data_IF_561941288687
#
_entry.id   IF_561941288687
#
_cell.length_a   1.000
_cell.length_b   1.000
_cell.length_c   1.000
_cell.angle_alpha   90.00
_cell.angle_beta   90.00
_cell.angle_gamma   90.00
#
_symmetry.space_group_name_H-M   'P 1'
#
loop_
_entity.id
_entity.type
_entity.pdbx_description
1 polymer ?
#
# COMPACT_ATOMS: atom_id res chain seq x y z
N UNK A 1 92.13 -44.75 91.62
CA UNK A 1 91.35 -44.06 92.63
C UNK A 1 91.39 -42.62 92.51
N UNK A 2 89.85 -42.32 92.20
CA UNK A 2 88.20 -42.83 92.27
C UNK A 2 87.48 -41.95 91.50
N UNK A 3 86.98 -42.12 90.66
CA UNK A 3 85.61 -41.57 90.04
C UNK A 3 84.79 -41.32 91.45
N UNK A 4 83.90 -40.41 91.84
CA UNK A 4 82.82 -40.40 92.86
C UNK A 4 81.60 -41.67 91.67
N UNK A 5 81.45 -42.84 91.98
CA UNK A 5 80.50 -43.53 91.70
C UNK A 5 79.23 -43.36 92.32
N UNK A 6 78.59 -42.22 92.87
CA UNK A 6 77.60 -41.47 93.13
C UNK A 6 77.03 -40.48 92.76
N UNK A 7 76.65 -39.93 92.33
CA UNK A 7 76.12 -38.84 91.34
C UNK A 7 75.72 -37.77 92.46
N UNK A 8 76.33 -36.58 92.31
CA UNK A 8 75.63 -35.06 92.71
C UNK A 8 75.42 -34.76 94.10
N UNK A 9 75.73 -35.66 95.24
CA UNK A 9 74.68 -35.78 96.20
C UNK A 9 75.43 -35.12 97.42
N UNK A 10 76.03 -33.45 97.46
CA UNK A 10 76.33 -33.15 98.80
C UNK A 10 76.39 -33.18 99.86
N UNK A 11 74.70 -33.66 100.42
CA UNK A 11 74.39 -33.94 101.87
C UNK A 11 73.55 -34.90 102.11
N UNK A 12 72.89 -35.35 103.19
CA UNK A 12 71.70 -36.14 103.34
C UNK A 12 69.88 -35.17 102.67
N UNK A 13 69.20 -36.16 102.78
CA UNK A 13 68.28 -35.21 101.87
C UNK A 13 69.03 -34.52 100.69
N UNK A 14 69.56 -34.80 99.19
CA UNK A 14 69.99 -33.86 98.22
C UNK A 14 68.67 -34.58 97.39
N UNK A 15 68.23 -36.19 97.33
CA UNK A 15 67.27 -36.23 96.51
C UNK A 15 65.80 -35.49 96.64
N UNK A 16 65.57 -35.30 97.91
CA UNK A 16 64.61 -34.35 98.47
C UNK A 16 64.56 -33.36 97.77
N UNK A 17 65.95 -32.63 97.88
CA UNK A 17 66.09 -31.02 97.39
C UNK A 17 65.72 -31.12 95.79
N UNK A 18 66.60 -31.85 95.61
CA UNK A 18 66.18 -31.82 93.79
C UNK A 18 65.07 -32.40 93.33
N UNK A 19 63.96 -33.04 94.12
CA UNK A 19 62.52 -33.35 93.78
C UNK A 19 62.02 -31.76 94.16
N UNK A 20 62.16 -31.43 94.87
CA UNK A 20 61.68 -29.95 94.78
C UNK A 20 62.12 -28.56 94.15
N UNK A 21 63.30 -28.79 93.77
CA UNK A 21 63.92 -27.69 92.68
C UNK A 21 63.37 -28.55 90.78
N UNK A 22 62.98 -29.69 90.60
CA UNK A 22 62.06 -29.95 89.66
C UNK A 22 61.15 -29.21 89.70
N UNK A 23 60.34 -29.70 90.92
CA UNK A 23 58.75 -29.31 91.34
C UNK A 23 58.81 -27.69 90.65
N UNK A 24 59.97 -26.93 91.80
CA UNK A 24 60.22 -24.96 91.21
C UNK A 24 59.89 -25.28 89.92
N UNK A 25 61.40 -26.25 89.02
CA UNK A 25 61.24 -25.53 87.76
C UNK A 25 60.06 -25.83 86.66
N UNK A 26 59.21 -26.67 86.82
CA UNK A 26 57.87 -27.32 86.47
C UNK A 26 56.64 -26.53 86.71
N UNK A 27 56.77 -26.05 87.86
CA UNK A 27 56.01 -24.63 88.53
C UNK A 27 55.81 -23.43 87.47
N UNK A 28 57.30 -23.04 87.71
CA UNK A 28 57.84 -21.64 87.37
C UNK A 28 57.97 -21.79 85.47
N UNK A 29 58.02 -23.03 84.63
CA UNK A 29 57.61 -22.97 82.99
C UNK A 29 56.21 -22.74 83.32
N UNK A 30 55.36 -24.05 84.02
CA UNK A 30 53.87 -23.70 83.64
C UNK A 30 53.46 -21.83 83.75
N UNK A 31 53.90 -20.78 85.07
CA UNK A 31 53.58 -20.31 85.39
C UNK A 31 54.37 -19.18 84.43
N UNK A 32 55.23 -18.82 83.73
CA UNK A 32 56.19 -18.39 83.01
C UNK A 32 55.45 -18.36 81.49
N UNK A 33 55.31 -19.83 81.01
CA UNK A 33 54.51 -20.00 79.88
C UNK A 33 53.15 -19.27 79.66
N UNK A 34 52.72 -19.50 80.72
CA UNK A 34 50.95 -19.43 80.72
C UNK A 34 50.23 -17.89 80.75
N UNK A 35 51.21 -16.62 81.94
CA UNK A 35 51.17 -15.83 82.09
C UNK A 35 52.08 -15.12 80.83
N UNK A 36 53.17 -15.80 80.20
CA UNK A 36 53.26 -14.96 78.75
C UNK A 36 52.15 -15.07 77.94
N UNK A 37 51.75 -16.06 77.51
CA UNK A 37 50.51 -16.26 76.28
C UNK A 37 49.70 -15.54 76.92
N UNK A 38 49.29 -15.25 77.90
CA UNK A 38 48.23 -14.37 78.12
C UNK A 38 48.13 -13.16 77.87
N UNK A 39 49.63 -12.75 78.66
CA UNK A 39 50.15 -11.21 78.10
C UNK A 39 50.51 -10.61 76.83
N UNK A 40 50.68 -11.43 76.03
CA UNK A 40 51.08 -11.52 75.10
C UNK A 40 49.97 -11.38 73.66
N UNK A 41 48.89 -12.26 74.23
CA UNK A 41 48.02 -12.55 72.94
C UNK A 41 46.34 -12.15 73.42
N UNK A 42 46.17 -11.82 74.50
CA UNK A 42 45.07 -11.55 75.07
C UNK A 42 44.44 -10.63 74.55
N UNK A 43 44.80 -9.59 74.63
CA UNK A 43 44.56 -7.98 73.35
C UNK A 43 44.64 -8.54 72.25
N UNK A 44 44.97 -8.88 71.33
CA UNK A 44 45.46 -9.34 70.30
C UNK A 44 43.87 -10.45 69.90
N UNK A 45 43.71 -10.98 70.44
CA UNK A 45 42.13 -12.32 70.41
C UNK A 45 41.03 -11.36 70.84
N UNK A 46 40.81 -10.35 71.79
CA UNK A 46 40.15 -9.69 71.94
C UNK A 46 39.71 -8.70 70.72
N UNK A 47 40.59 -7.76 70.25
CA UNK A 47 40.42 -7.21 69.01
C UNK A 47 39.96 -7.72 67.45
N UNK A 48 40.72 -8.89 67.79
CA UNK A 48 40.40 -9.93 66.51
C UNK A 48 38.54 -10.16 66.61
N UNK A 49 38.47 -11.17 67.76
CA UNK A 49 36.79 -10.77 67.65
C UNK A 49 36.28 -9.85 67.33
N UNK A 50 36.43 -8.84 67.85
CA UNK A 50 36.14 -7.47 67.47
C UNK A 50 35.86 -6.90 66.56
N UNK A 51 37.28 -6.97 65.29
CA UNK A 51 36.92 -7.18 63.88
C UNK A 51 35.99 -7.81 63.16
N UNK A 52 36.15 -9.23 63.82
CA UNK A 52 35.18 -10.39 63.05
C UNK A 52 33.75 -10.10 63.76
N UNK A 53 33.39 -9.14 64.61
CA UNK A 53 32.17 -9.31 64.77
C UNK A 53 31.66 -7.89 64.28
N UNK A 54 32.13 -6.85 64.19
CA UNK A 54 32.36 -5.48 62.92
C UNK A 54 31.64 -6.22 61.83
N UNK A 55 32.61 -7.43 60.86
CA UNK A 55 32.56 -7.78 59.40
C UNK A 55 31.39 -8.61 59.29
N UNK A 56 30.84 -9.39 60.37
CA UNK A 56 29.64 -10.14 60.33
C UNK A 56 28.62 -9.24 60.12
N UNK A 57 28.24 -7.75 61.53
CA UNK A 57 27.46 -7.02 61.18
C UNK A 57 27.15 -6.17 59.92
N UNK A 58 28.76 -5.66 58.96
CA UNK A 58 28.14 -5.03 57.71
C UNK A 58 27.93 -6.02 57.18
N UNK A 59 27.87 -7.75 56.88
CA UNK A 59 27.85 -8.75 55.97
C UNK A 59 26.33 -8.48 56.22
N UNK A 60 25.58 -8.73 57.24
CA UNK A 60 24.52 -8.97 57.65
C UNK A 60 23.66 -7.82 56.94
N UNK A 61 24.23 -6.54 57.21
CA UNK A 61 23.18 -5.33 56.97
C UNK A 61 23.34 -5.52 55.22
N UNK A 62 24.27 -5.80 54.39
CA UNK A 62 24.30 -5.80 53.35
C UNK A 62 23.86 -6.76 52.55
N UNK A 63 23.43 -8.03 53.20
CA UNK A 63 22.62 -9.42 53.02
C UNK A 63 21.28 -8.81 53.10
N UNK A 64 20.93 -7.93 54.25
CA UNK A 64 19.61 -7.06 54.18
C UNK A 64 19.28 -6.62 52.66
N UNK A 65 19.90 -5.15 53.35
CA UNK A 65 19.43 -3.94 52.00
C UNK A 65 19.60 -4.70 50.48
N UNK A 66 20.77 -5.46 50.25
CA UNK A 66 20.11 -6.20 49.00
C UNK A 66 19.24 -7.18 48.65
N UNK A 67 18.63 -8.08 49.82
CA UNK A 67 17.52 -8.52 49.68
C UNK A 67 16.48 -7.98 49.33
N UNK A 68 16.25 -6.59 50.01
CA UNK A 68 15.41 -5.93 50.29
C UNK A 68 15.15 -4.81 48.76
N UNK A 69 16.76 -4.42 48.59
CA UNK A 69 16.20 -4.14 46.74
C UNK A 69 16.25 -4.75 45.93
N UNK A 70 16.11 -6.57 45.50
CA UNK A 70 16.11 -7.14 45.06
C UNK A 70 14.51 -7.40 44.95
N UNK A 71 13.66 -7.72 46.19
CA UNK A 71 12.24 -7.87 46.13
C UNK A 71 12.02 -6.87 45.55
N UNK A 72 12.37 -5.59 45.60
CA UNK A 72 11.82 -4.13 45.26
C UNK A 72 12.29 -4.45 43.77
N UNK A 73 12.92 -4.78 43.09
CA UNK A 73 13.41 -4.54 41.17
C UNK A 73 12.44 -6.01 41.08
N UNK A 74 12.12 -7.14 41.78
CA UNK A 74 11.43 -7.72 40.72
C UNK A 74 10.24 -7.76 40.67
N UNK A 75 9.44 -6.91 41.60
CA UNK A 75 7.77 -6.19 42.10
C UNK A 75 8.27 -5.23 40.73
N UNK A 76 9.44 -4.65 40.47
CA UNK A 76 9.15 -3.51 39.11
C UNK A 76 9.35 -4.60 37.56
N UNK A 77 10.32 -5.17 37.85
CA UNK A 77 10.36 -6.08 36.34
C UNK A 77 8.90 -6.84 36.54
N UNK A 78 8.09 -7.47 36.92
CA UNK A 78 6.55 -8.25 37.13
C UNK A 78 5.68 -6.94 36.31
N UNK A 79 5.97 -5.60 37.31
CA UNK A 79 4.81 -4.97 36.72
C UNK A 79 5.24 -4.38 35.07
N UNK A 80 6.87 -4.40 35.18
CA UNK A 80 7.03 -3.61 33.55
C UNK A 80 6.62 -5.08 32.43
N UNK A 81 6.87 -5.98 33.26
CA UNK A 81 6.15 -7.08 32.22
C UNK A 81 4.94 -7.34 31.60
N UNK A 82 3.89 -7.04 33.03
CA UNK A 82 2.32 -7.61 32.50
C UNK A 82 1.90 -5.95 31.42
N UNK A 83 2.74 -5.21 31.84
CA UNK A 83 2.31 -3.68 31.23
C UNK A 83 2.83 -4.05 29.40
N UNK A 84 4.02 -4.54 29.35
CA UNK A 84 4.48 -4.68 27.85
C UNK A 84 3.63 -5.90 27.44
N UNK A 85 2.89 -7.00 28.74
CA UNK A 85 2.15 -7.77 27.74
C UNK A 85 0.83 -7.30 27.17
N UNK A 86 0.60 -6.19 28.34
CA UNK A 86 -1.24 -5.75 28.14
C UNK A 86 -0.98 -4.93 26.43
N UNK A 87 0.38 -3.80 26.51
CA UNK A 87 0.34 -2.99 25.41
C UNK A 87 0.66 -3.76 24.18
N UNK A 88 1.48 -5.18 24.21
CA UNK A 88 1.65 -6.02 22.81
C UNK A 88 -0.09 -6.88 22.24
N UNK A 89 -1.11 -7.14 23.53
CA UNK A 89 -2.29 -7.44 23.17
C UNK A 89 -2.87 -6.65 22.54
N UNK A 90 -2.72 -5.42 23.28
CA UNK A 90 -3.67 -4.30 22.78
C UNK A 90 -3.49 -4.01 21.62
N UNK A 91 -2.16 -3.50 21.65
CA UNK A 91 -1.71 -3.51 19.81
C UNK A 91 -2.34 -4.18 18.70
N UNK A 92 -2.30 -5.38 18.80
CA UNK A 92 -2.74 -6.80 17.66
C UNK A 92 -4.18 -6.17 18.22
N UNK A 93 -5.07 -6.25 18.63
CA UNK A 93 -6.11 -5.84 18.98
C UNK A 93 -6.44 -4.78 18.09
N UNK A 94 -6.04 -3.62 18.08
CA UNK A 94 -6.11 -2.44 17.35
C UNK A 94 -5.90 -2.55 16.16
N UNK A 95 -4.49 -3.45 15.95
CA UNK A 95 -4.32 -3.49 14.47
C UNK A 95 -5.12 -3.94 13.26
N UNK A 96 -5.93 -5.16 13.72
CA UNK A 96 -6.99 -5.53 13.38
C UNK A 96 -8.03 -5.08 13.32
N UNK A 97 -8.39 -4.47 14.09
CA UNK A 97 -9.90 -3.06 14.35
C UNK A 97 -9.44 -2.14 13.37
N UNK A 98 -8.41 -1.34 12.87
CA UNK A 98 -7.75 -0.72 12.07
C UNK A 98 -8.08 -0.89 11.07
N UNK A 99 -7.42 -2.21 10.37
CA UNK A 99 -7.13 -3.08 9.35
C UNK A 99 -8.89 -2.91 8.96
N UNK A 100 -10.03 -3.18 9.46
CA UNK A 100 -10.92 -3.20 8.90
C UNK A 100 -11.37 -2.05 8.67
N UNK A 101 -11.44 -1.37 9.71
CA UNK A 101 -12.17 0.75 9.49
C UNK A 101 -10.90 1.23 7.88
N UNK A 102 -10.15 0.66 7.82
CA UNK A 102 -9.35 1.08 6.39
C UNK A 102 -10.16 0.93 5.43
N UNK A 103 -9.72 -0.73 5.38
CA UNK A 103 -11.22 -1.22 4.29
C UNK A 103 -12.51 -0.87 4.16
N UNK A 104 -13.04 -0.69 5.20
CA UNK A 104 -14.42 -0.35 5.41
C UNK A 104 -14.11 1.63 4.45
N UNK A 105 -13.57 2.15 5.48
CA UNK A 105 -13.66 3.62 4.28
C UNK A 105 -13.32 3.34 3.10
N UNK A 106 -11.90 2.77 2.31
CA UNK A 106 -11.55 2.03 1.28
C UNK A 106 -13.11 2.00 0.48
N UNK A 107 -13.63 0.90 0.91
CA UNK A 107 -15.15 0.42 0.48
C UNK A 107 -15.92 1.71 -0.03
N UNK A 108 -16.38 2.25 1.47
CA UNK A 108 -17.18 3.95 1.26
C UNK A 108 -16.83 4.75 0.13
N UNK A 109 -15.37 5.10 0.15
CA UNK A 109 -15.01 6.18 -0.99
C UNK A 109 -15.04 5.53 -2.44
N UNK A 110 -14.89 4.25 -2.51
CA UNK A 110 -15.17 3.33 -3.84
C UNK A 110 -16.45 3.79 -4.55
N UNK A 111 -17.53 3.31 -3.12
CA UNK A 111 -18.64 3.37 -3.89
C UNK A 111 -19.57 5.20 -3.96
N UNK A 112 -19.20 5.54 -3.13
CA UNK A 112 -19.43 7.19 -3.30
C UNK A 112 -18.69 8.16 -4.70
N UNK A 113 -17.23 7.50 -4.91
CA UNK A 113 -16.97 8.28 -6.59
C UNK A 113 -17.78 7.41 -7.40
N UNK A 114 -17.77 6.16 -7.32
CA UNK A 114 -18.94 5.42 -8.43
C UNK A 114 -20.17 6.17 -8.59
N UNK A 115 -20.76 6.25 -7.42
CA UNK A 115 -22.09 6.74 -7.55
C UNK A 115 -22.05 8.20 -8.12
N UNK A 116 -21.28 9.13 -7.71
CA UNK A 116 -20.68 10.49 -8.32
C UNK A 116 -20.49 10.61 -9.69
N UNK A 117 -19.87 9.48 -10.37
CA UNK A 117 -19.39 9.33 -11.71
C UNK A 117 -20.39 8.79 -12.77
N UNK A 118 -21.21 8.12 -12.02
CA UNK A 118 -22.26 7.36 -12.82
C UNK A 118 -23.33 8.81 -12.75
N UNK A 119 -23.45 9.87 -11.87
CA UNK A 119 -24.03 10.98 -12.05
C UNK A 119 -23.66 12.17 -13.08
N UNK A 120 -22.62 12.41 -12.92
CA UNK A 120 -21.68 13.03 -13.66
C UNK A 120 -21.71 12.44 -15.50
N UNK A 121 -21.85 11.23 -15.52
CA UNK A 121 -22.06 10.52 -16.56
C UNK A 121 -23.43 10.78 -17.40
N UNK A 122 -24.56 11.03 -16.89
CA UNK A 122 -25.57 11.12 -16.77
C UNK A 122 -25.58 12.35 -17.67
N UNK A 123 -24.81 13.17 -16.51
CA UNK A 123 -25.06 14.87 -16.96
C UNK A 123 -23.93 15.31 -17.82
N UNK A 124 -23.32 14.42 -18.97
CA UNK A 124 -22.40 14.80 -19.51
C UNK A 124 -22.37 15.72 -20.94
N UNK A 125 -23.64 15.82 -21.12
CA UNK A 125 -23.67 16.72 -22.39
C UNK A 125 -24.10 17.81 -21.65
N UNK A 126 -24.38 18.87 -20.61
CA UNK A 126 -24.13 20.15 -19.87
C UNK A 126 -22.62 20.15 -19.89
N UNK A 127 -21.54 19.18 -19.39
CA UNK A 127 -20.08 19.69 -19.87
C UNK A 127 -19.74 19.83 -21.10
N UNK A 128 -20.20 19.22 -22.41
CA UNK A 128 -19.54 19.28 -24.01
C UNK A 128 -20.50 20.15 -24.40
N UNK A 129 -21.71 20.76 -24.03
CA UNK A 129 -22.51 21.74 -24.22
C UNK A 129 -22.31 23.06 -23.74
N UNK A 130 -21.43 23.40 -23.25
CA UNK A 130 -20.55 24.49 -22.30
C UNK A 130 -19.50 24.66 -23.27
N UNK A 131 -18.93 23.47 -23.48
CA UNK A 131 -17.95 23.94 -24.76
C UNK A 131 -17.93 24.61 -25.65
N UNK A 132 -16.92 25.66 -25.88
CA UNK A 132 -16.99 26.66 -27.28
C UNK A 132 -15.61 26.78 -27.70
N UNK A 133 -15.68 26.62 -29.10
CA UNK A 133 -14.45 26.20 -29.43
C UNK A 133 -14.33 26.36 -31.26
N UNK A 134 -13.34 26.92 -31.93
CA UNK A 134 -13.93 27.19 -33.05
C UNK A 134 -13.78 26.30 -34.21
N UNK A 135 -15.01 25.91 -34.56
CA UNK A 135 -15.81 24.66 -35.78
C UNK A 135 -15.06 24.75 -36.90
N UNK A 136 -14.50 23.74 -37.67
CA UNK A 136 -13.94 24.04 -39.13
C UNK A 136 -14.03 22.58 -39.54
N UNK A 137 -14.82 21.92 -40.58
CA UNK A 137 -14.53 20.89 -41.52
C UNK A 137 -13.35 20.18 -41.69
N UNK A 138 -12.43 20.49 -41.57
CA UNK A 138 -11.15 20.32 -42.19
C UNK A 138 -10.51 19.00 -40.85
N UNK A 139 -9.95 17.94 -41.53
CA UNK A 139 -9.52 17.36 -40.70
C UNK A 139 -8.32 17.58 -40.04
N UNK A 140 -7.45 18.31 -39.84
CA UNK A 140 -6.68 19.28 -38.81
C UNK A 140 -7.62 19.69 -37.58
N UNK A 141 -8.46 20.83 -38.18
CA UNK A 141 -8.96 21.36 -36.74
C UNK A 141 -9.31 20.24 -36.37
N UNK A 142 -10.12 19.75 -36.90
CA UNK A 142 -11.13 18.67 -36.60
C UNK A 142 -10.24 17.65 -35.30
N UNK A 143 -9.18 17.68 -35.22
CA UNK A 143 -8.15 16.85 -34.78
C UNK A 143 -8.23 17.68 -33.57
N UNK A 144 -7.72 19.09 -34.05
CA UNK A 144 -7.43 19.75 -32.67
C UNK A 144 -8.72 19.86 -31.29
N UNK A 145 -9.39 20.13 -32.21
CA UNK A 145 -10.91 20.37 -31.53
C UNK A 145 -11.43 19.28 -30.78
N UNK A 146 -10.83 17.91 -31.18
CA UNK A 146 -11.12 16.84 -30.69
C UNK A 146 -10.22 16.52 -29.19
N UNK A 147 -8.84 17.35 -29.30
CA UNK A 147 -8.34 16.63 -28.05
C UNK A 147 -8.81 18.35 -27.21
N UNK A 148 -9.27 19.14 -27.74
CA UNK A 148 -9.64 20.35 -26.80
C UNK A 148 -10.91 20.16 -25.75
N UNK A 149 -11.64 19.09 -26.49
CA UNK A 149 -13.00 19.00 -26.34
C UNK A 149 -12.93 18.14 -25.39
N UNK A 150 -12.01 16.85 -25.25
CA UNK A 150 -11.67 15.89 -24.33
C UNK A 150 -10.62 16.47 -22.85
N UNK A 151 -10.16 17.35 -23.46
CA UNK A 151 -9.57 18.01 -22.31
C UNK A 151 -10.59 18.74 -21.63
N UNK A 152 -11.57 19.33 -21.84
CA UNK A 152 -12.34 20.20 -21.30
C UNK A 152 -13.34 19.23 -20.27
N UNK A 153 -13.44 18.15 -20.78
CA UNK A 153 -14.52 16.61 -20.62
C UNK A 153 -13.56 16.20 -19.14
N UNK A 154 -12.65 15.98 -19.54
CA UNK A 154 -11.80 15.61 -18.68
C UNK A 154 -11.37 16.70 -17.14
N UNK A 155 -11.36 17.71 -17.64
CA UNK A 155 -11.13 19.41 -16.67
C UNK A 155 -12.12 19.15 -15.96
N UNK A 156 -13.47 19.24 -16.84
CA UNK A 156 -14.87 19.56 -16.04
C UNK A 156 -15.32 18.26 -15.20
N UNK A 157 -15.36 16.74 -15.49
CA UNK A 157 -15.70 16.10 -14.52
C UNK A 157 -14.61 15.94 -13.65
N UNK A 158 -13.45 16.08 -13.71
CA UNK A 158 -12.79 16.11 -12.99
C UNK A 158 -12.77 16.90 -11.07
N UNK A 159 -13.10 18.24 -11.83
CA UNK A 159 -13.44 19.53 -11.21
C UNK A 159 -15.28 19.01 -10.42
N UNK A 160 -16.09 18.55 -11.11
CA UNK A 160 -17.29 18.16 -10.70
C UNK A 160 -17.08 16.86 -9.65
N UNK A 161 -16.24 16.01 -10.05
CA UNK A 161 -16.40 14.96 -8.82
C UNK A 161 -15.53 15.40 -7.83
N UNK A 162 -14.23 16.56 -7.66
CA UNK A 162 -13.70 16.66 -6.37
C UNK A 162 -14.96 17.53 -5.51
N UNK A 163 -15.38 18.86 -6.12
CA UNK A 163 -16.52 19.05 -5.45
C UNK A 163 -17.79 18.57 -4.94
N UNK A 164 -18.22 17.23 -4.96
CA UNK A 164 -18.93 16.56 -4.80
C UNK A 164 -18.32 15.32 -3.63
N UNK A 165 -17.30 14.79 -3.69
CA UNK A 165 -16.23 13.58 -3.54
C UNK A 165 -15.57 14.39 -2.15
N UNK A 166 -14.55 15.55 -2.78
CA UNK A 166 -13.32 15.53 -2.31
C UNK A 166 -13.55 15.64 -0.56
N UNK A 167 -14.97 16.63 -0.33
CA UNK A 167 -14.99 17.17 0.87
C UNK A 167 -15.40 16.21 2.22
N UNK A 168 -16.48 15.46 1.68
CA UNK A 168 -16.85 14.23 1.88
C UNK A 168 -15.84 13.17 2.35
N UNK A 169 -14.89 12.67 0.93
CA UNK A 169 -13.86 12.03 1.44
C UNK A 169 -12.74 12.85 2.53
N UNK A 170 -12.27 14.00 2.21
CA UNK A 170 -11.48 14.45 3.87
C UNK A 170 -11.94 14.21 4.88
N UNK A 171 -13.30 14.68 4.99
CA UNK A 171 -13.81 14.25 6.20
C UNK A 171 -14.02 13.11 7.36
N UNK A 172 -14.14 11.91 6.17
CA UNK A 172 -14.22 10.59 6.35
C UNK A 172 -12.44 10.12 6.85
N UNK A 173 -11.53 10.58 6.41
CA UNK A 173 -10.40 10.17 6.20
C UNK A 173 -9.74 10.83 7.56
N UNK A 174 -10.01 12.19 7.56
CA UNK A 174 -9.87 12.89 9.25
C UNK A 174 -10.21 12.45 9.91
N UNK A 175 -11.96 12.03 10.22
CA UNK A 175 -12.47 11.38 11.32
C UNK A 175 -11.61 10.17 11.65
N UNK A 176 -11.36 9.20 10.64
CA UNK A 176 -10.58 8.14 10.56
C UNK A 176 -9.18 8.06 11.69
N UNK A 177 -8.53 9.38 11.06
CA UNK A 177 -6.91 9.26 11.18
C UNK A 177 -7.06 9.68 12.99
N UNK A 178 -8.01 10.99 13.15
CA UNK A 178 -8.19 10.90 14.70
C UNK A 178 -8.64 9.50 15.44
N UNK A 179 -9.28 9.25 14.72
CA UNK A 179 -9.89 7.53 15.77
C UNK A 179 -8.83 7.04 15.95
N UNK A 180 -7.57 6.35 15.09
CA UNK A 180 -6.97 5.69 14.74
C UNK A 180 -5.66 6.23 16.02
N UNK A 181 -5.30 7.29 16.05
CA UNK A 181 -4.44 8.65 16.98
C UNK A 181 -5.28 8.11 18.69
N UNK A 182 -6.57 8.18 18.51
CA UNK A 182 -7.22 8.62 19.70
C UNK A 182 -6.81 6.87 20.40
N UNK A 183 -7.33 6.21 19.54
CA UNK A 183 -7.08 4.41 20.56
C UNK A 183 -6.09 4.05 20.30
N UNK A 184 -4.77 4.22 19.51
CA UNK A 184 -3.14 4.59 20.08
C UNK A 184 -3.15 5.17 21.44
N UNK A 185 -3.07 6.54 21.99
CA UNK A 185 -3.22 7.35 22.94
C UNK A 185 -2.76 6.65 24.30
N UNK A 186 -3.37 5.47 24.49
CA UNK A 186 -3.46 5.06 25.65
C UNK A 186 -2.22 3.54 25.97
N UNK A 187 -2.02 3.51 24.75
CA UNK A 187 -0.45 2.49 24.85
C UNK A 187 0.91 2.95 24.95
N UNK A 188 1.05 4.30 24.52
CA UNK A 188 1.60 5.07 24.36
C UNK A 188 2.30 6.02 25.82
N UNK A 189 3.24 5.97 26.27
CA UNK A 189 3.83 6.75 27.54
C UNK A 189 3.29 8.02 27.71
N UNK A 190 3.13 8.52 28.81
CA UNK A 190 2.39 9.73 29.26
C UNK A 190 3.05 10.83 28.60
N UNK A 191 5.06 10.99 28.50
CA UNK A 191 5.67 11.67 28.09
C UNK A 191 5.37 11.97 26.68
N UNK A 192 4.78 11.02 25.75
CA UNK A 192 4.61 10.94 24.28
C UNK A 192 2.65 11.36 23.96
N UNK A 193 2.40 11.03 25.01
CA UNK A 193 0.90 11.29 24.40
C UNK A 193 0.70 12.92 24.08
N UNK A 194 1.71 13.54 24.76
CA UNK A 194 1.64 15.55 25.25
C UNK A 194 2.06 16.15 23.40
N UNK A 195 2.76 15.09 22.97
CA UNK A 195 3.46 14.82 21.73
C UNK A 195 3.17 14.54 20.29
N UNK A 196 2.31 13.39 20.39
CA UNK A 196 1.46 12.53 19.36
C UNK A 196 0.92 14.04 17.88
N UNK A 197 0.79 14.94 18.48
CA UNK A 197 -0.02 15.87 17.35
C UNK A 197 1.52 16.22 16.35
N UNK A 198 1.96 16.77 17.25
CA UNK A 198 3.04 16.92 16.42
C UNK A 198 3.90 15.82 15.29
N UNK A 199 3.88 14.87 15.83
CA UNK A 199 4.18 13.26 15.46
C UNK A 199 3.65 12.87 14.24
N UNK A 200 1.94 12.83 14.12
CA UNK A 200 1.47 13.12 12.97
C UNK A 200 0.72 13.73 12.24
N UNK A 201 1.71 14.59 11.50
CA UNK A 201 0.84 15.86 10.57
C UNK A 201 -0.49 15.38 10.36
N UNK A 202 -1.37 15.96 10.35
CA UNK A 202 -2.67 15.80 9.97
C UNK A 202 -2.74 16.76 8.62
N UNK A 203 -1.98 16.29 6.99
CA UNK A 203 -1.94 16.97 5.88
C UNK A 203 -3.17 17.03 5.55
N UNK A 204 -3.57 18.23 4.59
CA UNK A 204 -4.86 18.22 3.82
C UNK A 204 -4.99 17.09 2.71
N UNK A 205 -5.44 15.83 2.75
CA UNK A 205 -5.29 14.92 1.56
C UNK A 205 -6.35 15.21 0.59
N UNK A 206 -5.68 15.30 -0.96
CA UNK A 206 -6.58 16.07 -1.84
C UNK A 206 -6.28 14.59 -2.66
N UNK A 207 -7.42 14.30 -3.23
CA UNK A 207 -8.01 12.84 -4.19
C UNK A 207 -7.83 13.23 -5.51
N UNK A 208 -6.49 12.56 -6.00
CA UNK A 208 -6.40 12.91 -7.55
C UNK A 208 -7.66 11.72 -8.48
N UNK A 209 -8.37 12.69 -9.08
CA UNK A 209 -9.36 12.08 -10.02
C UNK A 209 -8.61 11.97 -11.75
N UNK A 210 -7.75 10.93 -11.69
CA UNK A 210 -7.06 10.38 -12.72
C UNK A 210 -7.91 9.78 -13.92
N UNK A 211 -8.99 10.28 -14.98
CA UNK A 211 -9.87 10.14 -15.93
C UNK A 211 -8.96 9.49 -16.84
N UNK A 212 -8.08 10.11 -17.52
CA UNK A 212 -7.16 9.48 -18.40
C UNK A 212 -8.26 9.18 -19.77
N UNK A 213 -9.15 10.17 -19.93
CA UNK A 213 -9.97 10.42 -21.27
C UNK A 213 -8.91 10.12 -22.91
N UNK A 214 -8.40 10.94 -22.60
CA UNK A 214 -7.32 11.18 -23.88
C UNK A 214 -6.81 9.97 -24.40
N UNK A 215 -6.82 9.10 -23.56
CA UNK A 215 -6.54 7.74 -24.28
C UNK A 215 -7.44 6.75 -24.47
N UNK A 216 -8.49 7.37 -23.98
CA UNK A 216 -9.58 5.90 -24.11
C UNK A 216 -10.89 6.63 -25.08
N UNK A 217 -10.59 7.66 -25.15
CA UNK A 217 -11.31 8.50 -26.87
C UNK A 217 -10.83 8.47 -28.18
N UNK A 218 -9.44 7.49 -28.13
CA UNK A 218 -8.49 7.89 -29.16
C UNK A 218 -9.37 7.25 -30.62
N UNK A 219 -10.16 6.49 -30.27
CA UNK A 219 -10.84 5.17 -31.34
C UNK A 219 -11.63 5.94 -31.90
N UNK A 220 -12.30 7.17 -31.36
CA UNK A 220 -13.37 7.98 -31.74
C UNK A 220 -13.50 8.18 -33.43
N UNK A 221 -14.62 7.40 -34.32
CA UNK A 221 -14.07 8.25 -35.49
C UNK A 221 -15.98 8.42 -35.77
N UNK A 222 -15.18 9.57 -36.74
CA UNK A 222 -17.16 10.74 -36.75
C UNK A 222 -17.83 10.26 -38.07
N UNK A 223 -19.07 10.63 -37.96
CA UNK A 223 -19.90 10.64 -39.43
C UNK A 223 -20.37 11.82 -39.27
N UNK A 224 -19.69 12.51 -39.74
CA UNK A 224 -19.70 14.23 -40.11
C UNK A 224 -20.69 14.54 -41.29
N UNK A 225 -20.85 13.21 -42.42
CA UNK A 225 -21.49 13.24 -43.87
C UNK A 225 -22.30 13.19 -44.03
N UNK A 226 -23.03 14.14 -44.63
CA UNK A 226 -24.56 14.77 -44.55
C UNK A 226 -25.50 13.09 -45.21
N UNK A 227 -25.99 12.88 -44.15
CA UNK A 227 -26.92 11.79 -44.86
C UNK A 227 -28.66 11.78 -44.94
N UNK A 228 -29.05 12.21 -46.00
CA UNK A 228 -30.35 12.73 -45.90
C UNK A 228 -31.17 11.74 -45.56
N UNK A 229 -32.06 12.19 -44.19
CA UNK A 229 -33.02 11.35 -43.66
C UNK A 229 -33.85 10.49 -44.21
N UNK A 230 -34.02 10.75 -45.27
CA UNK A 230 -35.34 10.39 -46.39
C UNK A 230 -34.57 9.87 -47.55
N UNK A 231 -33.06 9.60 -47.01
CA UNK A 231 -32.43 8.22 -48.53
C UNK A 231 -33.16 7.46 -49.15
N UNK A 232 -32.92 6.98 -50.23
CA UNK A 232 -33.75 6.09 -50.80
C UNK A 232 -33.19 4.38 -50.12
N UNK A 233 -31.85 4.45 -49.01
CA UNK A 233 -31.53 3.33 -48.45
C UNK A 233 -32.25 3.37 -47.12
N UNK A 234 -33.13 4.32 -46.34
CA UNK A 234 -33.94 4.99 -45.22
C UNK A 234 -35.76 4.40 -45.75
N UNK A 235 -36.00 4.88 -46.68
CA UNK A 235 -37.15 4.52 -47.26
C UNK A 235 -37.60 3.20 -47.38
N UNK A 236 -36.70 2.61 -47.97
CA UNK A 236 -37.27 1.26 -48.81
C UNK A 236 -36.78 0.31 -47.69
N UNK A 237 -35.92 0.47 -46.18
CA UNK A 237 -35.75 0.15 -44.92
C UNK A 237 -37.14 0.36 -44.00
N UNK A 238 -37.49 0.87 -44.62
CA UNK A 238 -39.22 1.63 -43.53
C UNK A 238 -40.09 1.28 -44.27
N UNK A 239 -40.15 1.22 -45.27
CA UNK A 239 -41.28 0.21 -46.52
C UNK A 239 -41.39 -1.01 -46.34
N UNK A 240 -40.24 -1.47 -47.18
CA UNK A 240 -39.99 -2.96 -46.68
C UNK A 240 -39.98 -4.29 -46.18
N UNK A 241 -39.02 -3.54 -45.07
CA UNK A 241 -38.60 -4.12 -43.66
C UNK A 241 -37.09 -4.52 -43.60
N UNK A 242 -36.25 -4.82 -42.76
CA UNK A 242 -34.75 -4.89 -42.67
C UNK A 242 -34.90 -6.33 -43.80
N UNK A 243 -34.96 -7.27 -43.70
CA UNK A 243 -34.63 -8.58 -44.36
C UNK A 243 -34.92 -8.10 -45.91
N UNK A 244 -35.78 -7.90 -46.29
CA UNK A 244 -35.92 -7.69 -48.11
C UNK A 244 -35.32 -5.71 -48.50
N UNK A 245 -34.94 -4.93 -47.88
CA UNK A 245 -34.20 -4.26 -47.88
C UNK A 245 -32.92 -4.03 -48.22
N UNK A 246 -32.51 -5.33 -47.89
CA UNK A 246 -30.70 -5.74 -47.78
C UNK A 246 -30.65 -6.54 -48.81
N UNK A 247 -31.23 -6.98 -49.58
CA UNK A 247 -31.56 -8.02 -50.81
C UNK A 247 -31.72 -6.86 -52.35
N UNK A 248 -33.08 -6.11 -51.72
CA UNK A 248 -32.67 -5.02 -52.63
C UNK A 248 -31.40 -4.05 -53.24
N UNK A 249 -30.57 -3.42 -51.69
CA UNK A 249 -29.86 -2.80 -51.97
C UNK A 249 -28.34 -3.56 -52.54
N UNK A 250 -28.38 -4.74 -52.13
CA UNK A 250 -27.69 -5.63 -52.72
C UNK A 250 -27.57 -5.82 -54.42
N UNK A 251 -28.41 -6.29 -54.60
CA UNK A 251 -28.91 -6.05 -56.15
C UNK A 251 -28.84 -4.79 -56.82
N UNK A 252 -29.23 -3.71 -56.05
CA UNK A 252 -28.75 -2.59 -56.48
C UNK A 252 -27.11 -2.22 -56.84
N UNK A 253 -26.26 -2.49 -55.95
CA UNK A 253 -24.82 -2.45 -55.69
C UNK A 253 -24.13 -3.55 -56.41
N UNK A 254 -24.39 -4.38 -56.83
CA UNK A 254 -23.88 -5.03 -57.72
C UNK A 254 -23.81 -4.85 -59.48
N UNK A 255 -25.20 -3.94 -59.31
CA UNK A 255 -24.97 -2.99 -61.21
C UNK A 255 -24.15 -2.19 -61.18
N UNK A 256 -24.01 -1.21 -60.04
CA UNK A 256 -22.93 -0.41 -59.73
C UNK A 256 -21.42 -0.82 -60.10
N UNK A 257 -21.43 -1.98 -59.61
CA UNK A 257 -19.32 -2.59 -59.51
C UNK A 257 -19.08 -2.90 -61.12
N UNK A 258 -20.39 -3.11 -62.06
CA UNK A 258 -19.98 -3.54 -63.08
C UNK A 258 -19.30 -2.16 -64.07
N UNK A 259 -18.93 -1.08 -63.95
CA UNK A 259 -18.13 0.29 -64.53
C UNK A 259 -17.41 0.69 -63.85
N UNK A 260 -16.32 0.12 -63.57
CA UNK A 260 -15.03 0.48 -63.13
C UNK A 260 -13.28 -0.01 -63.96
N UNK A 261 -13.06 0.41 -64.78
CA UNK A 261 -11.91 -0.01 -65.30
C UNK A 261 -10.87 -0.29 -64.20
N UNK A 262 -10.04 -1.92 -64.23
CA UNK A 262 -9.20 -2.04 -62.54
C UNK A 262 -7.62 -1.17 -63.48
N UNK A 263 -6.92 -0.44 -62.70
CA UNK A 263 -5.72 0.02 -62.34
C UNK A 263 -4.51 -0.76 -61.10
N UNK A 264 -3.83 -1.45 -62.31
CA UNK A 264 -3.09 -2.39 -61.39
C UNK A 264 -2.17 -1.88 -59.96
N UNK A 265 -2.15 -2.88 -59.26
CA UNK A 265 -1.65 -2.86 -57.36
C UNK A 265 -0.08 -3.00 -58.00
N UNK A 266 0.81 -2.09 -57.81
CA UNK A 266 2.61 -2.52 -57.07
C UNK A 266 2.61 -3.54 -56.12
N UNK A 267 2.94 -4.33 -56.42
CA UNK A 267 3.45 -4.92 -55.44
C UNK A 267 5.03 -4.86 -55.39
N UNK A 268 5.64 -4.73 -54.11
CA UNK A 268 7.04 -4.83 -53.97
C UNK A 268 7.90 -6.42 -53.38
N UNK A 269 8.74 -6.82 -53.38
CA UNK A 269 9.13 -8.18 -54.16
C UNK A 269 10.33 -9.09 -52.57
N UNK A 270 9.91 -10.41 -52.79
CA UNK A 270 10.46 -10.97 -52.09
C UNK A 270 11.31 -12.34 -52.57
N UNK A 271 12.46 -12.29 -53.19
CA UNK A 271 13.35 -13.54 -53.31
C UNK A 271 12.52 -14.82 -53.97
N UNK A 272 13.45 -15.38 -55.26
CA UNK A 272 13.36 -17.05 -55.60
C UNK A 272 13.53 -16.97 -57.35
N UNK A 273 14.36 -17.47 -57.97
CA UNK A 273 15.38 -17.26 -59.30
C UNK A 273 14.68 -18.69 -60.11
N UNK A 274 15.52 -18.71 -61.25
CA UNK A 274 14.73 -17.97 -62.29
C UNK A 274 14.99 -19.20 -64.01
N UNK A 275 13.97 -18.46 -65.31
CA UNK A 275 14.57 -19.05 -66.55
C UNK A 275 13.72 -18.88 -67.50
N UNK A 276 13.88 -17.98 -68.94
CA UNK A 276 14.85 -17.53 -69.40
C UNK A 276 13.95 -17.34 -70.57
N UNK A 277 14.75 -16.14 -71.12
CA UNK A 277 15.00 -15.98 -72.57
C UNK A 277 13.81 -15.65 -73.57
N UNK A 278 13.83 -13.85 -73.28
CA UNK A 278 13.50 -13.33 -75.04
C UNK A 278 12.66 -12.63 -75.90
N UNK A 279 12.28 -12.33 -76.27
CA UNK A 279 11.88 -10.55 -77.09
C UNK A 279 10.85 -11.04 -78.60
N UNK A 280 10.67 -9.37 -78.97
CA UNK A 280 10.11 -8.66 -78.72
C UNK A 280 8.84 -8.29 -80.03
N UNK A 281 8.14 -6.97 -79.64
CA UNK A 281 8.14 -6.26 -80.76
C UNK A 281 6.42 -5.81 -81.46
N UNK A 282 6.49 -4.26 -81.50
CA UNK A 282 5.31 -3.72 -81.06
C UNK A 282 5.38 -3.41 -82.95
N UNK A 283 3.54 -3.95 -83.30
CA UNK A 283 3.24 -3.09 -84.25
C UNK A 283 1.48 -2.46 -84.46
N UNK A 284 1.75 -1.32 -84.30
CA UNK A 284 0.45 -0.48 -84.75
C UNK A 284 -0.24 -1.35 -85.35
N UNK A 285 -1.79 -1.42 -84.87
CA UNK A 285 -2.72 -1.36 -85.91
C UNK A 285 -4.10 -0.04 -85.57
N UNK A 286 -4.17 0.80 -86.27
CA UNK A 286 -5.40 1.49 -86.16
C UNK A 286 -6.75 0.66 -86.11
N UNK A 287 -7.48 0.67 -85.51
CA UNK A 287 -8.85 0.51 -85.97
C UNK A 287 -10.24 1.47 -85.64
N UNK A 288 -10.44 2.17 -86.48
CA UNK A 288 -11.62 2.34 -86.51
C UNK A 288 -13.15 2.51 -85.59
N UNK A 289 -13.10 3.96 -85.58
CA UNK A 289 -14.31 4.22 -85.27
C UNK A 289 -15.58 3.70 -85.17
N UNK A 290 -15.79 2.47 -85.87
CA UNK A 290 -16.97 2.00 -86.04
C UNK A 290 -16.98 0.49 -84.96
N UNK A 291 -16.33 -0.07 -84.33
CA UNK A 291 -16.11 -0.33 -82.94
C UNK A 291 -16.59 -0.62 -81.69
N UNK A 292 -16.25 1.17 -81.46
CA UNK A 292 -16.68 1.79 -80.58
C UNK A 292 -18.15 2.41 -80.60
N UNK A 293 -19.03 2.21 -81.58
CA UNK A 293 -20.13 2.53 -81.27
C UNK A 293 -21.01 0.82 -81.68
N UNK A 294 -20.34 -0.29 -81.67
CA UNK A 294 -21.05 -1.63 -81.39
C UNK A 294 -20.42 -2.36 -80.09
N UNK A 295 -19.46 -1.45 -79.56
CA UNK A 295 -19.46 -1.80 -78.11
C UNK A 295 -20.51 -0.76 -77.36
N UNK A 296 -20.90 0.34 -77.49
CA UNK A 296 -21.74 1.07 -77.07
C UNK A 296 -23.03 0.42 -77.32
N UNK A 297 -23.44 -0.14 -78.06
CA UNK A 297 -24.57 -0.96 -78.84
C UNK A 297 -24.81 -1.87 -78.20
N UNK A 298 -23.82 -2.88 -77.78
CA UNK A 298 -23.73 -3.73 -76.96
C UNK A 298 -24.17 -3.61 -75.91
N UNK A 299 -23.83 -2.75 -74.75
CA UNK A 299 -24.10 -2.63 -73.78
C UNK A 299 -25.40 -1.96 -73.05
N UNK A 300 -26.03 -1.32 -73.96
CA UNK A 300 -27.40 -1.37 -73.66
C UNK A 300 -28.25 -2.80 -74.14
N UNK A 301 -27.92 -3.98 -75.17
CA UNK A 301 -28.38 -4.81 -75.72
C UNK A 301 -28.67 -6.11 -74.39
N UNK A 302 -27.67 -5.93 -73.19
CA UNK A 302 -27.19 -6.66 -72.54
C UNK A 302 -28.40 -6.41 -71.43
N UNK A 303 -28.92 -5.52 -71.31
CA UNK A 303 -30.68 -4.99 -70.14
C UNK A 303 -31.70 -6.00 -70.35
N UNK A 304 -31.56 -7.14 -71.21
CA UNK A 304 -32.35 -7.84 -71.10
C UNK A 304 -32.62 -9.26 -69.95
N UNK A 305 -32.17 -8.51 -68.59
CA UNK A 305 -32.66 -9.33 -67.65
C UNK A 305 -33.91 -9.13 -67.29
N UNK A 306 -35.10 -10.89 -66.91
CA UNK A 306 -36.13 -10.65 -67.07
C UNK A 306 -36.87 -10.14 -65.84
N UNK A 307 -36.18 -9.41 -64.92
CA UNK A 307 -36.63 -8.18 -64.10
C UNK A 307 -36.27 -6.59 -64.52
N UNK A 308 -35.74 -6.40 -65.52
CA UNK A 308 -35.91 -5.06 -66.20
C UNK A 308 -36.84 -4.42 -66.16
N UNK A 309 -37.58 -5.63 -67.34
CA UNK A 309 -38.78 -5.61 -67.71
C UNK A 309 -40.26 -5.14 -67.05
N UNK A 310 -40.17 -6.08 -65.75
CA UNK A 310 -41.14 -5.61 -64.56
C UNK A 310 -41.24 -3.98 -64.12
N UNK A 311 -40.11 -3.55 -64.12
CA UNK A 311 -40.07 -2.13 -63.64
C UNK A 311 -40.48 -1.28 -64.48
N UNK A 312 -39.72 -1.63 -65.98
CA UNK A 312 -40.79 -1.13 -66.79
C UNK A 312 -42.40 -0.65 -67.05
N UNK A 313 -42.81 -2.07 -67.37
CA UNK A 313 -43.82 -2.10 -67.28
C UNK A 313 -44.78 -1.32 -65.91
N UNK A 314 -44.48 -1.64 -64.57
CA UNK A 314 -45.15 -0.90 -63.44
C UNK A 314 -44.52 0.45 -63.32
N UNK A 315 -43.68 0.90 -63.69
CA UNK A 315 -43.54 2.46 -63.87
C UNK A 315 -44.13 3.43 -64.91
N UNK A 316 -44.56 2.54 -66.60
CA UNK A 316 -45.27 2.85 -67.17
C UNK A 316 -46.51 2.79 -66.94
N UNK A 317 -47.11 1.95 -66.23
CA UNK A 317 -48.91 1.66 -65.51
C UNK A 317 -49.53 2.58 -64.66
N UNK A 318 -47.92 3.17 -63.80
CA UNK A 318 -47.83 4.10 -63.07
C UNK A 318 -48.08 5.31 -63.33
N UNK A 319 -47.43 5.68 -64.65
CA UNK A 319 -47.19 7.26 -65.00
C UNK A 319 -48.29 7.60 -66.00
N UNK A 320 -48.97 6.37 -66.03
CA UNK A 320 -50.57 6.41 -67.10
C UNK A 320 -51.42 6.90 -66.23
N UNK A 321 -51.60 5.86 -64.81
CA UNK A 321 -52.84 6.37 -64.13
C UNK A 321 -52.69 7.65 -62.99
N UNK A 322 -51.26 7.41 -62.86
CA UNK A 322 -51.28 8.86 -61.51
C UNK A 322 -51.22 9.79 -61.91
N UNK A 323 -51.20 10.26 -63.06
CA UNK A 323 -50.80 11.74 -63.58
C UNK A 323 -49.46 12.08 -63.42
N UNK A 324 -48.88 12.85 -64.48
CA UNK A 324 -47.54 13.70 -64.56
C UNK A 324 -47.16 14.53 -62.86
N UNK A 325 -48.39 14.93 -62.88
CA UNK A 325 -48.71 16.09 -61.48
C UNK A 325 -48.14 15.94 -60.53
N UNK A 326 -48.53 14.37 -60.15
CA UNK A 326 -48.53 13.90 -58.72
C UNK A 326 -47.22 13.42 -58.63
N UNK A 327 -46.42 12.86 -59.60
CA UNK A 327 -45.08 12.41 -59.71
C UNK A 327 -44.24 13.87 -59.89
N UNK A 328 -44.72 14.83 -60.15
CA UNK A 328 -43.78 16.19 -60.35
C UNK A 328 -44.41 16.53 -58.90
N UNK A 329 -44.56 16.53 -58.38
CA UNK A 329 -45.45 17.08 -56.71
C UNK A 329 -44.88 16.12 -55.58
N UNK A 330 -44.82 14.64 -55.83
CA UNK A 330 -43.94 14.12 -55.12
C UNK A 330 -42.79 14.11 -55.27
N UNK A 331 -42.02 14.68 -56.16
CA UNK A 331 -40.47 14.94 -56.60
C UNK A 331 -40.02 15.94 -56.09
N UNK A 332 -41.04 17.43 -56.30
CA UNK A 332 -41.00 18.61 -55.90
C UNK A 332 -40.78 18.53 -54.31
N UNK A 333 -41.95 18.00 -53.63
CA UNK A 333 -41.80 18.02 -52.42
C UNK A 333 -40.61 17.03 -51.74
N UNK A 334 -40.08 16.20 -52.34
CA UNK A 334 -39.11 15.59 -52.12
C UNK A 334 -37.36 16.08 -51.86
N UNK A 335 -37.79 17.03 -52.79
CA UNK A 335 -36.64 17.81 -53.60
C UNK A 335 -36.33 19.09 -52.47
N UNK A 336 -37.65 19.66 -52.04
CA UNK A 336 -37.74 20.61 -51.41
C UNK A 336 -37.20 20.24 -49.68
N UNK A 337 -37.45 18.86 -49.39
CA UNK A 337 -37.39 18.49 -48.09
C UNK A 337 -35.57 18.39 -47.77
N UNK A 338 -35.41 17.65 -49.21
CA UNK A 338 -33.45 17.88 -49.32
C UNK A 338 -33.01 19.00 -49.16
N UNK A 339 -33.28 19.65 -50.28
CA UNK A 339 -32.90 20.83 -50.11
C UNK A 339 -33.08 22.04 -48.40
N UNK A 340 -33.96 21.72 -48.01
CA UNK A 340 -34.22 22.33 -46.53
C UNK A 340 -33.52 21.49 -45.55
N UNK A 341 -32.86 20.20 -46.00
CA UNK A 341 -32.05 19.61 -45.17
C UNK A 341 -30.84 19.72 -45.50
N UNK A 342 -30.60 19.67 -46.72
CA UNK A 342 -29.29 20.50 -46.51
C UNK A 342 -28.77 21.84 -46.49
N UNK A 343 -29.94 22.93 -47.17
CA UNK A 343 -29.90 24.40 -46.37
C UNK A 343 -29.72 24.01 -44.68
N UNK A 344 -30.04 22.95 -44.00
CA UNK A 344 -30.23 23.39 -42.61
C UNK A 344 -28.73 22.78 -41.84
N UNK A 345 -28.09 21.65 -43.00
CA UNK A 345 -26.65 21.18 -42.56
C UNK A 345 -25.21 22.12 -42.46
N UNK A 346 -25.73 23.27 -41.54
CA UNK A 346 -24.32 24.45 -41.09
C UNK A 346 -23.32 23.38 -40.29
N UNK A 347 -22.39 24.58 -40.62
CA UNK A 347 -21.34 24.06 -39.52
C UNK A 347 -21.76 23.72 -38.01
N UNK A 348 -22.66 24.85 -37.33
CA UNK A 348 -23.47 24.47 -36.68
C UNK A 348 -24.12 23.24 -36.25
N UNK A 349 -25.05 22.60 -37.17
CA UNK A 349 -25.66 21.22 -37.05
C UNK A 349 -24.66 19.85 -37.36
N UNK A 350 -23.83 20.23 -38.15
CA UNK A 350 -22.70 19.06 -37.90
C UNK A 350 -21.70 19.31 -36.35
N UNK A 351 -21.60 20.13 -35.74
CA UNK A 351 -20.93 20.85 -34.50
C UNK A 351 -21.95 19.86 -33.74
N UNK A 352 -22.99 20.57 -33.46
CA UNK A 352 -24.23 19.55 -32.57
C UNK A 352 -24.24 17.98 -32.74
N UNK A 353 -24.48 17.51 -34.15
CA UNK A 353 -24.06 16.14 -34.42
C UNK A 353 -23.13 15.10 -33.73
N UNK A 354 -22.07 15.82 -34.10
CA UNK A 354 -20.58 15.48 -33.48
C UNK A 354 -20.27 15.34 -31.63
N UNK A 355 -21.35 16.26 -30.87
CA UNK A 355 -20.89 16.49 -30.17
C UNK A 355 -22.17 15.53 -28.90
N UNK A 356 -23.17 15.26 -30.15
CA UNK A 356 -24.11 14.15 -29.59
C UNK A 356 -23.66 12.38 -30.00
N UNK A 357 -22.93 12.44 -31.27
CA UNK A 357 -22.07 10.96 -31.05
C UNK A 357 -21.01 11.13 -30.07
N UNK A 358 -20.72 12.50 -29.95
CA UNK A 358 -19.12 11.92 -28.53
C UNK A 358 -19.78 11.73 -27.81
N UNK A 359 -20.49 12.08 -27.13
CA UNK A 359 -21.74 12.17 -25.77
C UNK A 359 -21.87 10.58 -25.87
N UNK A 360 -22.58 10.33 -26.97
CA UNK A 360 -22.82 8.24 -26.64
C UNK A 360 -21.61 8.13 -26.31
N UNK A 361 -20.61 7.90 -27.03
CA UNK A 361 -19.67 7.35 -27.07
C UNK A 361 -18.56 7.59 -25.94
N UNK A 362 -18.52 8.67 -24.95
CA UNK A 362 -18.03 8.73 -24.42
C UNK A 362 -18.70 8.15 -22.92
N UNK A 363 -19.91 8.59 -22.99
CA UNK A 363 -20.39 7.65 -21.93
C UNK A 363 -20.46 6.24 -22.22
N UNK A 364 -20.49 5.53 -22.91
CA UNK A 364 -20.33 4.10 -22.70
C UNK A 364 -18.93 3.98 -22.55
N UNK A 365 -17.82 4.83 -22.94
CA UNK A 365 -16.37 4.74 -22.51
C UNK A 365 -16.40 4.95 -21.25
N UNK A 366 -16.71 6.22 -20.63
CA UNK A 366 -16.91 6.59 -19.03
C UNK A 366 -17.15 5.12 -18.18
N UNK A 367 -18.60 4.98 -18.75
CA UNK A 367 -19.02 3.92 -17.83
C UNK A 367 -18.21 2.33 -17.62
N UNK A 368 -17.14 2.36 -18.09
CA UNK A 368 -16.29 1.16 -18.53
C UNK A 368 -14.97 1.31 -17.45
N UNK A 369 -14.49 2.80 -16.89
CA UNK A 369 -13.44 3.04 -16.43
C UNK A 369 -14.28 3.61 -15.19
N UNK A 370 -15.32 3.60 -14.32
CA UNK A 370 -16.14 4.32 -13.40
C UNK A 370 -15.64 3.17 -12.06
N UNK A 371 -14.94 1.63 -12.69
CA UNK A 371 -15.01 0.42 -11.52
C UNK A 371 -13.38 0.98 -11.43
N UNK A 372 -12.33 1.42 -12.48
CA UNK A 372 -10.88 1.70 -12.75
C UNK A 372 -10.80 3.00 -11.51
N UNK A 373 -11.77 4.35 -11.76
CA UNK A 373 -11.38 5.48 -11.07
C UNK A 373 -11.66 5.48 -9.97
N UNK A 374 -12.59 4.63 -9.55
CA UNK A 374 -13.36 4.60 -7.94
C UNK A 374 -12.17 3.59 -7.25
N UNK A 375 -11.43 2.47 -7.90
CA UNK A 375 -11.05 1.62 -7.42
C UNK A 375 -9.47 2.15 -7.27
N UNK A 376 -9.05 2.96 -8.18
CA UNK A 376 -8.09 3.69 -8.06
C UNK A 376 -8.14 4.76 -6.77
N UNK A 377 -9.10 5.44 -6.99
CA UNK A 377 -9.40 6.35 -5.56
C UNK A 377 -9.03 5.69 -3.98
N UNK A 378 -9.87 4.52 -3.49
CA UNK A 378 -9.68 3.86 -2.74
C UNK A 378 -8.59 3.63 -2.82
N UNK A 379 -7.42 3.05 -3.33
CA UNK A 379 -6.22 2.57 -2.83
C UNK A 379 -5.88 3.99 -2.59
N UNK A 380 -5.50 4.95 -3.03
CA UNK A 380 -5.32 6.68 -2.44
C UNK A 380 -5.41 6.34 -1.15
N UNK A 381 -7.01 6.20 -0.94
CA UNK A 381 -6.92 6.47 0.82
C UNK A 381 -6.84 5.68 1.46
N UNK A 382 -6.77 4.11 1.23
CA UNK A 382 -6.10 3.12 1.81
C UNK A 382 -4.83 3.17 1.91
N UNK A 383 -3.39 3.56 0.99
CA UNK A 383 -2.33 4.03 0.72
C UNK A 383 -2.36 4.73 2.19
N UNK A 384 -2.90 6.27 1.98
CA UNK A 384 -2.45 7.24 3.17
C UNK A 384 -3.18 6.91 4.78
N UNK A 385 -3.99 5.96 4.47
CA UNK A 385 -4.72 5.70 6.44
C UNK A 385 -4.06 4.35 6.55
N UNK A 386 -3.24 3.62 5.45
CA UNK A 386 -2.61 2.44 5.93
C UNK A 386 -1.01 3.26 6.44
N UNK A 387 -0.20 4.33 5.69
CA UNK A 387 1.06 5.09 6.21
C UNK A 387 1.29 5.76 7.24
N UNK A 388 0.06 6.27 7.47
CA UNK A 388 -0.81 7.39 9.54
C UNK A 388 -0.68 6.12 10.01
N UNK A 389 -1.19 4.63 10.05
CA UNK A 389 -1.04 3.37 10.80
C UNK A 389 -0.32 2.96 11.10
N UNK A 390 1.21 3.09 10.18
CA UNK A 390 2.22 2.58 10.11
C UNK A 390 3.08 3.09 10.99
N UNK A 391 3.25 4.15 11.06
CA UNK A 391 3.63 5.37 12.05
C UNK A 391 3.19 5.56 12.97
N UNK A 392 2.11 5.01 13.65
CA UNK A 392 1.74 5.38 15.04
C UNK A 392 2.06 3.55 15.46
N UNK A 393 1.91 2.29 14.75
CA UNK A 393 2.45 1.40 15.31
C UNK A 393 4.01 1.71 15.45
N UNK A 394 4.70 2.39 14.46
CA UNK A 394 5.99 2.38 14.75
C UNK A 394 6.78 2.88 16.52
N UNK A 395 5.30 3.98 16.55
CA UNK A 395 5.46 4.55 18.26
C UNK A 395 5.03 3.93 19.15
N UNK A 396 4.20 3.22 18.82
CA UNK A 396 3.78 2.37 19.72
C UNK A 396 5.10 1.09 20.35
N UNK A 397 5.69 0.66 19.21
CA UNK A 397 6.95 -0.66 19.18
C UNK A 397 8.04 0.00 19.89
N UNK A 398 8.44 1.55 19.44
CA UNK A 398 9.84 1.98 20.44
C UNK A 398 8.89 1.98 21.73
N UNK A 399 7.92 1.88 21.97
CA UNK A 399 7.54 2.07 23.75
C UNK A 399 7.73 0.42 24.10
N UNK A 400 7.49 -0.28 23.30
CA UNK A 400 7.62 -1.65 23.50
C UNK A 400 9.17 -2.19 23.66
N UNK A 401 10.12 -1.29 22.97
CA UNK A 401 11.56 -1.63 22.98
C UNK A 401 11.81 -1.19 24.40
N UNK A 402 11.26 0.52 24.96
CA UNK A 402 11.71 1.26 25.88
C UNK A 402 11.35 -0.31 27.19
N UNK A 403 10.08 -0.54 27.13
CA UNK A 403 9.92 -1.39 28.20
C UNK A 403 10.82 -2.75 28.16
N UNK A 404 11.26 -3.31 26.95
CA UNK A 404 12.26 -4.69 26.82
C UNK A 404 13.13 -4.08 27.47
N UNK A 405 14.01 -2.59 27.40
CA UNK A 405 15.02 -2.27 27.53
C UNK A 405 15.00 -2.33 29.08
N UNK A 406 13.90 -1.60 29.88
CA UNK A 406 13.44 -1.45 31.75
C UNK A 406 13.82 -2.89 32.36
N UNK A 407 13.09 -3.91 31.55
CA UNK A 407 13.09 -4.85 32.25
C UNK A 407 14.55 -6.28 32.12
N UNK A 408 15.52 -5.41 30.95
CA UNK A 408 16.32 -6.54 31.10
C UNK A 408 17.44 -5.75 31.84
N UNK A 409 17.48 -4.04 32.21
CA UNK A 409 18.00 -3.92 33.45
C UNK A 409 17.91 -3.83 34.48
N UNK A 410 16.60 -4.51 34.48
CA UNK A 410 15.91 -4.67 35.98
C UNK A 410 16.62 -6.15 36.04
N UNK A 411 16.47 -6.98 35.06
CA UNK A 411 16.78 -8.16 35.19
C UNK A 411 18.42 -8.06 35.62
N UNK A 412 19.14 -7.49 35.17
CA UNK A 412 20.57 -7.58 35.17
C UNK A 412 21.01 -6.49 36.82
N UNK A 413 19.90 -5.91 37.19
CA UNK A 413 20.02 -5.32 38.59
C UNK A 413 19.72 -6.41 39.91
N UNK A 414 18.79 -7.28 39.18
CA UNK A 414 18.83 -8.12 40.22
C UNK A 414 19.84 -9.44 40.30
N UNK A 415 20.56 -9.70 39.13
CA UNK A 415 21.52 -10.69 38.92
C UNK A 415 22.98 -10.52 39.88
N UNK A 416 23.17 -8.89 39.95
CA UNK A 416 24.09 -8.54 40.72
C UNK A 416 23.72 -7.84 42.36
N UNK A 417 22.79 -7.92 42.15
CA UNK A 417 21.91 -8.31 43.98
C UNK A 417 22.04 -9.35 44.38
N UNK A 418 21.82 -10.26 44.01
CA UNK A 418 22.46 -11.62 44.06
C UNK A 418 23.30 -12.34 44.17
N UNK A 419 24.46 -11.73 43.28
CA UNK A 419 25.95 -12.19 43.80
C UNK A 419 26.01 -11.36 44.83
N UNK A 420 25.86 -10.24 45.09
CA UNK A 420 26.15 -9.91 46.03
C UNK A 420 25.75 -10.20 47.57
N UNK A 421 24.86 -10.78 47.34
CA UNK A 421 24.29 -11.16 48.61
C UNK A 421 24.93 -12.60 48.81
N UNK A 422 25.36 -13.06 47.91
CA UNK A 422 25.96 -14.74 47.89
C UNK A 422 27.61 -14.31 48.86
N UNK A 423 28.23 -13.31 47.58
CA UNK A 423 29.62 -12.61 48.66
C UNK A 423 29.42 -12.58 49.94
N UNK A 424 28.51 -11.94 50.25
CA UNK A 424 27.94 -11.30 51.70
C UNK A 424 28.38 -12.39 52.56
N UNK A 425 27.14 -13.54 52.23
CA UNK A 425 26.49 -14.89 52.91
C UNK A 425 28.47 -15.57 53.20
N UNK A 426 29.02 -15.75 52.11
CA UNK A 426 30.55 -16.15 52.27
C UNK A 426 31.23 -15.62 53.35
N UNK A 427 31.47 -14.21 52.83
CA UNK A 427 31.94 -13.12 54.08
C UNK A 427 31.68 -13.45 55.62
N UNK A 428 30.66 -13.90 55.84
CA UNK A 428 30.09 -13.68 56.94
C UNK A 428 30.29 -14.88 57.40
N UNK A 429 30.22 -16.35 56.46
CA UNK A 429 30.57 -17.44 57.08
C UNK A 429 32.33 -17.33 57.47
N UNK A 430 33.04 -16.72 56.51
CA UNK A 430 34.06 -16.95 56.79
C UNK A 430 34.94 -16.17 58.33
N UNK A 431 34.24 -15.39 58.33
CA UNK A 431 33.88 -14.64 59.67
C UNK A 431 33.63 -15.33 60.88
N UNK A 432 32.50 -16.21 60.84
CA UNK A 432 31.93 -17.14 61.85
C UNK A 432 33.07 -18.05 62.03
N UNK A 433 33.71 -18.72 60.68
CA UNK A 433 34.57 -19.50 61.19
C UNK A 433 36.10 -18.67 62.41
N UNK A 434 36.47 -18.26 61.56
CA UNK A 434 37.80 -17.12 62.27
C UNK A 434 37.36 -17.02 63.83
N UNK A 435 36.22 -16.80 64.13
CA UNK A 435 35.61 -16.33 65.31
C UNK A 435 35.54 -17.57 66.56
N UNK A 436 35.12 -18.89 65.29
CA UNK A 436 34.81 -20.27 66.49
C UNK A 436 37.06 -20.38 66.38
N UNK A 437 37.97 -20.72 65.73
CA UNK A 437 38.87 -20.51 65.69
C UNK A 437 39.22 -19.37 66.90
N UNK A 438 38.88 -18.54 66.93
CA UNK A 438 39.42 -17.35 67.61
C UNK A 438 39.08 -17.88 69.49
N UNK A 439 38.06 -18.68 69.56
CA UNK A 439 37.13 -19.27 70.59
C UNK A 439 37.83 -20.50 71.39
N UNK A 440 38.09 -21.24 69.83
CA UNK A 440 39.04 -22.28 70.66
C UNK A 440 40.52 -21.79 71.32
N UNK A 441 41.43 -20.94 70.42
CA UNK A 441 42.27 -20.38 70.69
C UNK A 441 42.16 -19.88 72.20
N UNK A 442 41.57 -19.09 72.56
CA UNK A 442 40.78 -18.91 73.75
C UNK A 442 40.57 -19.80 74.77
N UNK A 443 39.82 -20.60 74.88
CA UNK A 443 39.77 -22.00 75.55
C UNK A 443 40.76 -22.98 75.80
N UNK A 444 41.61 -22.86 75.19
CA UNK A 444 42.91 -23.65 74.79
C UNK A 444 43.80 -23.43 75.61
N UNK A 445 44.48 -21.77 75.62
CA UNK A 445 45.51 -21.14 75.83
C UNK A 445 45.36 -19.83 76.30
N UNK A 446 43.94 -19.44 76.80
CA UNK A 446 43.72 -18.00 77.32
C UNK A 446 42.92 -18.26 78.48
N UNK A 447 42.04 -19.25 79.01
CA UNK A 447 41.09 -19.79 79.40
C UNK A 447 42.00 -20.65 80.67
N UNK A 448 41.82 -20.64 81.99
CA UNK A 448 42.01 -21.92 82.88
C UNK A 448 40.76 -22.12 83.94
N UNK A 449 40.94 -23.31 83.52
CA UNK A 449 40.21 -23.76 84.94
C UNK A 449 40.85 -23.77 86.32
N UNK A 450 39.97 -22.66 87.30
CA UNK A 450 40.49 -22.34 88.61
C UNK A 450 40.84 -24.24 89.43
#
# INVERSE_FOLDING_TARGET
QGMPETGGALAEGFQERLKEFQCFERRFEECISQSAVKTKFEQHTIRAKQITEKVKSIMDAINIEAAEKRVAALEDREYQMDRLEFVKNQLNLLIDDIKKKIKSISEDVASKVSSAMEEEICRLHVIVDEFHSDFHPSHHVLKIYKSELLSHVEEGMGKNLAYRCSDAVFASVQSSQKYMIESMLPLLPSTVQSQVHMLVPSRKFDLSYDLNCATLCNDFQENIEFQFSLGWTSLVHRFLGSVNAQRALKLVDQNFQASRPALPLTRTPSSGPPSTIAPPNNETALMTQEDLMVAMATNVASLTSRTSMGVVIVGGVVYRAVGWRLIALSASLYGLLYLYERLTWTTKAKERSLKRQFVDYATEKLQLIISFTSANCSHQVQQEMATTFARLCQQVDQTQKELEAEIRQLTAKIDQLETVQSESKSLRHKATALEKQLEAFTNQYLQHQQ
#
